data_IF_235506021418
#
_entry.id   IF_235506021418
#
_cell.length_a   1.000
_cell.length_b   1.000
_cell.length_c   1.000
_cell.angle_alpha   90.00
_cell.angle_beta   90.00
_cell.angle_gamma   90.00
#
_symmetry.space_group_name_H-M   'P 1'
#
loop_
_entity.id
_entity.type
_entity.pdbx_description
1 polymer ?
#
# COMPACT_ATOMS: atom_id res chain seq x y z
N UNK A 1 -30.00 10.29 17.22
CA UNK A 1 -31.18 10.22 17.72
C UNK A 1 -30.92 11.15 19.22
N UNK A 2 -32.34 12.20 19.28
CA UNK A 2 -32.35 13.58 20.00
C UNK A 2 -33.57 12.42 20.41
N UNK A 3 -33.05 12.09 22.35
CA UNK A 3 -33.70 11.93 23.44
C UNK A 3 -35.23 13.11 23.23
N UNK A 4 -35.99 12.39 23.46
CA UNK A 4 -37.49 13.43 23.61
C UNK A 4 -37.04 13.91 24.81
N UNK A 5 -37.15 15.31 25.21
CA UNK A 5 -37.66 16.27 26.33
C UNK A 5 -37.88 15.42 27.24
N UNK A 6 -37.52 15.78 28.64
CA UNK A 6 -38.25 14.81 30.07
C UNK A 6 -39.43 15.19 30.32
N UNK A 7 -39.99 16.46 30.10
CA UNK A 7 -41.21 17.17 29.96
C UNK A 7 -42.56 16.20 28.92
N UNK A 8 -42.20 16.15 27.86
CA UNK A 8 -43.20 15.16 26.62
C UNK A 8 -43.06 13.84 27.41
N UNK A 9 -42.43 13.33 27.85
CA UNK A 9 -42.32 11.96 28.15
C UNK A 9 -43.79 11.86 29.27
N UNK A 10 -43.33 12.63 30.48
CA UNK A 10 -44.14 13.04 31.49
C UNK A 10 -45.91 12.69 30.98
N UNK A 11 -46.37 13.96 30.27
CA UNK A 11 -47.11 14.43 29.60
C UNK A 11 -48.07 13.06 28.47
N UNK A 12 -47.04 12.47 28.15
CA UNK A 12 -47.14 11.35 27.20
C UNK A 12 -47.73 10.33 28.08
N UNK A 13 -47.31 9.85 29.35
CA UNK A 13 -47.08 8.82 30.54
C UNK A 13 -48.68 9.24 31.30
N UNK A 14 -49.09 10.44 31.36
CA UNK A 14 -50.29 11.13 32.08
C UNK A 14 -51.54 10.99 30.98
N UNK A 15 -51.61 11.00 29.74
CA UNK A 15 -52.87 10.72 28.83
C UNK A 15 -52.85 9.17 28.97
N UNK A 16 -51.67 8.27 28.29
CA UNK A 16 -51.34 6.76 28.52
C UNK A 16 -51.97 6.11 29.43
N UNK A 17 -51.87 6.99 31.15
CA UNK A 17 -52.17 6.12 32.32
C UNK A 17 -51.24 4.91 32.57
N UNK A 18 -50.00 4.88 32.29
CA UNK A 18 -48.89 4.03 31.86
C UNK A 18 -47.56 4.75 32.79
N UNK A 19 -47.12 3.73 32.96
CA UNK A 19 -45.92 4.43 34.19
C UNK A 19 -44.51 4.59 32.82
N UNK A 20 -43.82 5.68 33.41
CA UNK A 20 -42.45 5.79 32.11
C UNK A 20 -41.60 4.55 32.04
N UNK A 21 -41.72 3.67 33.00
CA UNK A 21 -40.60 2.68 32.98
C UNK A 21 -41.53 1.66 32.39
N UNK A 22 -42.61 0.94 32.24
CA UNK A 22 -43.69 0.46 30.90
C UNK A 22 -43.23 1.06 29.81
N UNK A 23 -43.29 2.70 29.40
CA UNK A 23 -43.40 3.11 27.95
C UNK A 23 -42.08 2.90 27.75
N UNK A 24 -40.90 2.94 28.76
CA UNK A 24 -39.79 3.20 28.05
C UNK A 24 -39.18 1.45 27.63
N UNK A 25 -39.66 0.27 28.72
CA UNK A 25 -40.05 -0.74 28.09
C UNK A 25 -40.49 -1.42 27.02
N UNK A 26 -41.41 -1.23 26.74
CA UNK A 26 -41.72 -1.15 25.82
C UNK A 26 -41.51 -0.63 23.84
N UNK A 27 -41.18 0.56 24.27
CA UNK A 27 -40.72 1.24 23.19
C UNK A 27 -38.95 0.46 22.63
N UNK A 28 -38.36 0.29 23.84
CA UNK A 28 -37.01 -0.84 23.57
C UNK A 28 -37.61 -1.95 23.66
N UNK A 29 -38.56 -2.71 23.52
CA UNK A 29 -39.18 -4.39 23.10
C UNK A 29 -39.41 -3.42 21.53
N UNK A 30 -39.92 -2.56 21.07
CA UNK A 30 -39.97 -1.90 19.76
C UNK A 30 -39.00 -2.14 18.93
N UNK A 31 -37.96 -1.68 19.33
CA UNK A 31 -36.82 -1.23 18.81
C UNK A 31 -35.82 -2.26 18.74
N UNK A 32 -36.09 -3.52 19.74
CA UNK A 32 -35.68 -4.76 19.97
C UNK A 32 -35.88 -5.58 18.68
N UNK A 33 -37.51 -5.98 18.05
CA UNK A 33 -37.97 -6.54 17.20
C UNK A 33 -37.52 -5.91 15.93
N UNK A 34 -38.23 -4.60 16.29
CA UNK A 34 -37.52 -4.11 14.27
C UNK A 34 -35.64 -4.25 14.00
N UNK A 35 -34.74 -4.21 14.93
CA UNK A 35 -33.74 -4.76 14.72
C UNK A 35 -32.97 -6.03 14.16
N UNK A 36 -34.12 -6.79 15.18
CA UNK A 36 -34.27 -8.51 14.45
C UNK A 36 -34.88 -8.69 13.34
N UNK A 37 -35.96 -8.13 13.00
CA UNK A 37 -36.62 -8.25 12.00
C UNK A 37 -35.15 -7.23 10.67
N UNK A 38 -34.73 -6.29 10.49
CA UNK A 38 -33.97 -6.04 9.69
C UNK A 38 -32.57 -6.78 9.83
N UNK A 39 -32.27 -7.48 10.83
CA UNK A 39 -30.81 -8.87 10.79
C UNK A 39 -31.66 -9.66 10.04
N UNK A 40 -32.58 -10.19 10.23
CA UNK A 40 -33.60 -11.17 9.07
C UNK A 40 -33.57 -10.99 7.79
N UNK A 41 -34.18 -9.82 7.56
CA UNK A 41 -34.17 -9.54 6.35
C UNK A 41 -32.57 -9.07 5.41
N UNK A 42 -31.67 -8.62 6.13
CA UNK A 42 -30.24 -8.44 5.44
C UNK A 42 -29.60 -10.00 5.17
N UNK A 43 -29.59 -10.80 5.88
CA UNK A 43 -29.20 -12.15 5.71
C UNK A 43 -30.17 -12.84 4.69
N UNK A 44 -31.20 -12.55 4.45
CA UNK A 44 -32.14 -13.31 3.26
C UNK A 44 -31.46 -12.68 2.36
N UNK A 45 -31.15 -11.09 2.46
CA UNK A 45 -30.61 -10.44 1.30
C UNK A 45 -29.45 -10.35 0.59
N UNK A 46 -28.68 -10.84 1.47
CA UNK A 46 -27.13 -11.30 1.19
C UNK A 46 -27.31 -12.61 0.45
N UNK A 47 -27.97 -13.75 1.53
CA UNK A 47 -27.84 -15.03 0.71
C UNK A 47 -28.63 -14.79 -1.22
N UNK A 48 -29.37 -14.43 -0.59
CA UNK A 48 -29.98 -14.22 -2.32
C UNK A 48 -28.74 -13.43 -3.41
N UNK A 49 -28.46 -12.42 -3.05
CA UNK A 49 -27.31 -11.92 -3.99
C UNK A 49 -26.54 -12.42 -3.84
N UNK A 50 -26.04 -13.51 -2.90
CA UNK A 50 -24.76 -14.36 -2.96
C UNK A 50 -25.11 -15.72 -4.19
N UNK A 51 -25.66 -15.96 -4.48
CA UNK A 51 -26.80 -16.85 -4.88
C UNK A 51 -27.31 -16.40 -6.37
N UNK A 52 -27.61 -15.68 -6.48
CA UNK A 52 -27.30 -14.46 -7.62
C UNK A 52 -26.08 -14.67 -8.34
N UNK A 53 -25.52 -14.34 -7.68
CA UNK A 53 -23.44 -13.74 -8.30
C UNK A 53 -23.31 -15.21 -8.69
N UNK A 54 -23.11 -16.39 -8.01
CA UNK A 54 -22.79 -17.80 -7.88
C UNK A 54 -23.68 -18.04 -9.61
N UNK A 55 -24.80 -17.96 -9.72
CA UNK A 55 -25.36 -18.43 -10.85
C UNK A 55 -24.72 -17.74 -12.04
N UNK A 56 -24.88 -16.38 -12.00
CA UNK A 56 -24.50 -15.66 -12.94
C UNK A 56 -22.82 -15.74 -13.32
N UNK A 57 -22.26 -15.86 -12.38
CA UNK A 57 -20.84 -16.24 -12.40
C UNK A 57 -20.27 -17.57 -13.38
N UNK A 58 -20.93 -18.49 -12.19
CA UNK A 58 -20.84 -20.02 -13.01
C UNK A 58 -21.59 -19.84 -13.99
N UNK A 59 -22.67 -19.35 -14.42
CA UNK A 59 -23.52 -19.89 -15.69
C UNK A 59 -22.59 -19.29 -16.71
N UNK A 60 -22.06 -18.12 -17.23
CA UNK A 60 -21.20 -17.74 -17.65
C UNK A 60 -20.01 -18.38 -17.67
N UNK A 61 -19.32 -18.86 -17.22
CA UNK A 61 -18.31 -19.65 -16.57
C UNK A 61 -18.69 -20.90 -17.50
N UNK A 62 -19.82 -21.45 -17.72
CA UNK A 62 -20.38 -22.85 -18.27
C UNK A 62 -20.42 -22.44 -19.75
N UNK A 63 -20.82 -21.20 -19.77
CA UNK A 63 -21.86 -20.85 -21.42
C UNK A 63 -20.33 -20.51 -21.86
N UNK A 64 -19.60 -19.75 -21.66
CA UNK A 64 -18.22 -19.49 -22.17
C UNK A 64 -17.08 -20.92 -22.48
N UNK A 65 -17.39 -21.76 -21.20
CA UNK A 65 -16.54 -22.93 -21.82
C UNK A 65 -17.20 -24.14 -22.88
N UNK A 66 -18.52 -23.82 -23.19
CA UNK A 66 -19.34 -24.82 -24.02
C UNK A 66 -19.14 -24.16 -25.42
N UNK A 67 -18.98 -22.47 -25.40
CA UNK A 67 -18.96 -21.77 -26.76
C UNK A 67 -17.64 -22.59 -27.29
N UNK A 68 -16.67 -22.11 -26.55
CA UNK A 68 -15.28 -22.25 -27.06
C UNK A 68 -14.76 -23.41 -27.35
N UNK A 69 -15.44 -24.78 -26.69
CA UNK A 69 -15.16 -25.82 -26.81
C UNK A 69 -16.07 -26.16 -28.38
N UNK A 70 -17.37 -25.52 -28.58
CA UNK A 70 -17.91 -25.87 -29.73
C UNK A 70 -17.58 -25.42 -30.99
N UNK A 71 -17.03 -24.11 -31.37
CA UNK A 71 -15.96 -23.54 -31.88
C UNK A 71 -15.02 -23.80 -32.18
N UNK A 72 -13.95 -24.26 -31.42
CA UNK A 72 -12.35 -24.06 -31.51
C UNK A 72 -11.95 -25.58 -31.31
N UNK A 73 -12.78 -26.40 -30.78
CA UNK A 73 -12.77 -27.77 -30.01
C UNK A 73 -11.11 -27.89 -29.00
N UNK A 74 -10.63 -26.22 -28.52
CA UNK A 74 -10.01 -25.91 -27.60
C UNK A 74 -9.93 -24.99 -26.71
N UNK A 75 -9.42 -24.72 -25.79
CA UNK A 75 -9.31 -23.82 -24.33
C UNK A 75 -8.64 -22.34 -24.71
N UNK A 76 -9.03 -21.83 -26.20
CA UNK A 76 -8.19 -20.47 -26.06
C UNK A 76 -8.71 -19.48 -25.37
N UNK A 77 -10.17 -18.83 -25.84
CA UNK A 77 -9.83 -17.58 -24.88
C UNK A 77 -10.95 -17.84 -23.42
N UNK A 78 -11.33 -19.26 -23.16
CA UNK A 78 -12.16 -19.45 -22.16
C UNK A 78 -11.32 -19.09 -20.92
N UNK A 79 -9.97 -19.39 -20.86
CA UNK A 79 -8.61 -18.89 -19.53
C UNK A 79 -9.50 -17.54 -19.13
N UNK A 80 -9.26 -16.31 -20.35
CA UNK A 80 -9.52 -15.40 -19.98
C UNK A 80 -10.41 -14.61 -19.74
N UNK A 81 -11.69 -15.06 -19.67
CA UNK A 81 -13.12 -15.20 -19.38
C UNK A 81 -12.83 -15.47 -18.02
N UNK A 82 -12.94 -16.71 -17.87
CA UNK A 82 -12.52 -17.22 -16.43
C UNK A 82 -11.47 -16.63 -15.24
N UNK A 83 -10.77 -15.98 -15.48
CA UNK A 83 -9.65 -15.03 -14.76
C UNK A 83 -10.27 -13.89 -14.28
N UNK A 84 -10.86 -13.49 -15.75
CA UNK A 84 -11.85 -11.93 -15.54
C UNK A 84 -12.59 -11.67 -14.58
N UNK A 85 -13.78 -12.48 -14.56
CA UNK A 85 -14.57 -13.40 -13.82
C UNK A 85 -14.51 -13.57 -12.11
N UNK A 86 -13.05 -13.91 -12.14
CA UNK A 86 -12.42 -13.72 -10.94
C UNK A 86 -12.51 -13.15 -10.38
N UNK A 87 -11.70 -11.94 -11.01
CA UNK A 87 -11.44 -10.77 -10.52
C UNK A 87 -12.41 -9.98 -10.41
N UNK A 88 -13.79 -10.42 -11.08
CA UNK A 88 -14.95 -9.46 -10.76
C UNK A 88 -15.70 -10.11 -9.45
N UNK A 89 -15.32 -11.70 -9.35
CA UNK A 89 -15.94 -12.15 -8.00
C UNK A 89 -15.29 -12.10 -6.68
N UNK A 90 -13.62 -11.70 -6.80
CA UNK A 90 -13.14 -11.68 -5.99
C UNK A 90 -13.44 -10.43 -4.92
N UNK A 91 -13.57 -9.38 -5.67
CA UNK A 91 -14.30 -7.87 -5.05
C UNK A 91 -15.52 -8.37 -5.15
N UNK A 92 -16.51 -8.85 -5.60
CA UNK A 92 -17.98 -8.85 -5.54
C UNK A 92 -18.65 -10.16 -4.22
N UNK A 93 -17.86 -11.21 -4.43
CA UNK A 93 -18.52 -12.52 -3.90
C UNK A 93 -17.55 -12.67 -2.86
N UNK A 94 -16.51 -13.00 -2.76
CA UNK A 94 -15.65 -13.68 -2.12
C UNK A 94 -15.31 -12.48 -0.60
N UNK A 95 -15.89 -11.80 -0.21
CA UNK A 95 -15.80 -10.91 1.07
C UNK A 95 -17.47 -11.31 1.77
N UNK A 96 -18.51 -11.72 1.08
CA UNK A 96 -19.30 -12.74 1.51
C UNK A 96 -19.18 -13.92 1.86
N UNK A 97 -18.03 -14.82 1.62
CA UNK A 97 -18.10 -16.10 1.95
C UNK A 97 -17.01 -16.01 3.23
N UNK A 98 -16.43 -15.19 3.49
CA UNK A 98 -15.30 -15.18 3.94
C UNK A 98 -15.65 -14.59 5.68
N UNK A 99 -15.38 -15.09 6.76
CA UNK A 99 -16.06 -14.43 7.96
C UNK A 99 -15.18 -14.20 8.54
N UNK A 100 -13.70 -14.33 8.61
CA UNK A 100 -12.30 -14.20 9.42
C UNK A 100 -11.56 -13.87 8.72
N UNK A 101 -10.79 -12.74 8.87
CA UNK A 101 -9.59 -11.94 8.00
C UNK A 101 -10.10 -11.34 6.20
N UNK A 102 -11.50 -11.08 6.74
CA UNK A 102 -12.18 -10.65 4.88
C UNK A 102 -11.33 -9.55 4.11
N UNK A 103 -10.69 -8.42 5.05
CA UNK A 103 -10.04 -7.92 3.90
C UNK A 103 -8.87 -8.55 3.41
N UNK A 104 -8.08 -9.14 4.13
CA UNK A 104 -7.04 -9.89 3.73
C UNK A 104 -7.14 -10.84 2.44
N UNK A 105 -8.24 -11.80 2.38
CA UNK A 105 -8.45 -13.25 1.89
C UNK A 105 -9.14 -12.22 0.75
N UNK A 106 -10.06 -10.94 0.53
CA UNK A 106 -10.40 -10.73 -0.17
C UNK A 106 -9.55 -9.92 -1.30
N UNK A 107 -8.52 -9.29 -0.75
CA UNK A 107 -7.40 -8.46 -1.29
C UNK A 107 -6.51 -9.35 -1.93
N UNK A 108 -5.97 -10.21 -1.04
CA UNK A 108 -5.29 -11.79 -1.55
C UNK A 108 -5.93 -12.46 -2.91
N UNK A 109 -7.57 -12.65 -3.03
CA UNK A 109 -8.30 -13.13 -3.69
C UNK A 109 -8.04 -12.56 -5.04
N UNK A 110 -8.49 -11.31 -5.10
CA UNK A 110 -8.48 -10.20 -6.21
C UNK A 110 -6.90 -9.82 -6.42
N UNK A 111 -5.78 -9.89 -5.79
CA UNK A 111 -4.45 -10.35 -6.15
C UNK A 111 -4.05 -11.14 -7.50
N UNK A 112 -4.56 -12.52 -6.58
CA UNK A 112 -4.44 -13.56 -7.22
C UNK A 112 -5.02 -13.66 -8.46
N UNK A 113 -6.23 -13.44 -8.60
CA UNK A 113 -6.87 -13.66 -9.96
C UNK A 113 -6.99 -12.60 -10.65
N UNK A 114 -6.03 -11.53 -10.57
CA UNK A 114 -5.33 -10.67 -11.64
C UNK A 114 -3.83 -11.31 -12.29
N UNK A 115 -2.95 -11.72 -11.53
CA UNK A 115 -1.67 -12.40 -12.02
C UNK A 115 -2.27 -13.27 -12.76
N UNK A 116 -3.12 -14.18 -12.59
CA UNK A 116 -4.21 -15.16 -13.30
C UNK A 116 -4.10 -14.62 -14.54
N UNK A 117 -4.97 -13.65 -14.39
CA UNK A 117 -5.82 -12.47 -16.04
C UNK A 117 -4.52 -12.55 -16.65
N UNK A 118 -3.21 -11.82 -15.88
CA UNK A 118 -2.16 -11.28 -16.78
C UNK A 118 -1.93 -12.43 -17.45
N UNK A 119 -1.83 -13.88 -16.47
CA UNK A 119 -0.82 -14.71 -17.20
C UNK A 119 -1.56 -15.51 -17.97
N UNK A 120 -3.13 -15.65 -18.12
CA UNK A 120 -4.02 -16.26 -19.24
C UNK A 120 -3.74 -15.07 -20.70
N UNK A 121 -3.58 -13.42 -20.56
CA UNK A 121 -3.84 -12.76 -21.46
C UNK A 121 -2.37 -12.69 -22.40
N UNK A 122 -1.22 -12.86 -21.72
CA UNK A 122 -0.21 -13.36 -22.21
C UNK A 122 -0.04 -14.52 -22.95
N UNK A 123 -0.31 -15.59 -22.84
CA UNK A 123 -0.33 -16.94 -22.99
C UNK A 123 -1.67 -17.18 -24.95
N UNK A 124 -2.50 -15.83 -24.05
CA UNK A 124 -3.43 -15.56 -25.31
C UNK A 124 -2.94 -14.86 -26.35
N UNK A 125 -2.27 -14.05 -26.09
CA UNK A 125 -1.19 -12.72 -27.07
C UNK A 125 -0.27 -13.73 -27.79
N UNK A 126 0.14 -14.77 -26.92
CA UNK A 126 1.82 -15.47 -27.36
C UNK A 126 2.85 -14.96 -27.23
N UNK A 127 2.74 -13.91 -26.14
CA UNK A 127 3.53 -12.86 -25.62
C UNK A 127 4.61 -13.61 -24.46
N UNK A 128 5.42 -12.66 -24.13
CA UNK A 128 6.47 -12.72 -22.95
C UNK A 128 6.40 -11.91 -21.92
N UNK A 129 5.77 -11.08 -22.00
CA UNK A 129 5.45 -10.08 -20.92
C UNK A 129 5.09 -9.90 -19.67
N UNK A 130 4.43 -11.30 -19.70
CA UNK A 130 3.98 -11.45 -18.19
C UNK A 130 4.46 -11.68 -17.05
N UNK A 131 5.78 -12.41 -17.05
CA UNK A 131 6.77 -11.88 -15.37
C UNK A 131 7.05 -10.21 -14.96
N UNK A 132 7.32 -9.42 -16.17
CA UNK A 132 7.43 -7.59 -16.18
C UNK A 132 6.21 -7.22 -15.58
N UNK A 133 4.73 -7.48 -16.24
CA UNK A 133 3.64 -7.15 -15.59
C UNK A 133 3.62 -7.21 -14.07
N UNK A 134 3.35 -8.68 -14.08
CA UNK A 134 3.35 -9.44 -12.57
C UNK A 134 3.73 -8.80 -11.74
N UNK A 135 5.65 -8.24 -11.82
CA UNK A 135 6.51 -7.63 -10.95
C UNK A 135 5.41 -6.29 -10.48
N UNK A 136 5.14 -5.62 -12.15
CA UNK A 136 4.82 -4.15 -11.39
C UNK A 136 3.61 -3.76 -10.71
N UNK A 137 2.97 -5.14 -11.19
CA UNK A 137 1.50 -4.94 -10.32
C UNK A 137 0.91 -5.37 -9.30
N UNK A 138 2.18 -6.42 -8.67
CA UNK A 138 2.70 -6.88 -7.30
C UNK A 138 3.44 -5.93 -6.86
N UNK A 139 4.46 -5.57 -7.17
CA UNK A 139 4.65 -4.12 -6.34
C UNK A 139 3.60 -2.85 -6.02
N UNK A 140 2.60 -2.99 -7.36
CA UNK A 140 1.91 -1.72 -7.05
C UNK A 140 0.74 -2.23 -6.03
N UNK A 141 0.11 -3.17 -6.03
CA UNK A 141 -0.77 -3.52 -5.21
C UNK A 141 -0.18 -3.79 -3.81
N UNK A 142 1.39 -4.34 -3.66
CA UNK A 142 1.94 -4.40 -2.24
C UNK A 142 1.67 -3.07 -1.69
N UNK A 143 2.23 -1.83 -2.03
CA UNK A 143 2.15 -0.83 -1.44
C UNK A 143 1.02 -0.34 -1.41
N UNK A 144 0.14 -0.90 -1.61
CA UNK A 144 -1.15 0.09 -0.98
C UNK A 144 -1.75 -0.79 -0.37
N UNK A 145 -1.76 -2.39 -0.36
CA UNK A 145 -2.36 -3.27 0.18
C UNK A 145 -1.66 -4.21 1.46
N UNK A 146 -0.41 -4.19 1.24
CA UNK A 146 0.06 -4.77 2.15
C UNK A 146 -0.19 -4.09 3.30
N UNK A 147 0.00 -2.73 3.79
CA UNK A 147 -0.12 -2.48 4.94
C UNK A 147 -1.39 -2.98 5.97
N UNK A 148 -2.22 -3.61 5.12
CA UNK A 148 -3.68 -3.96 5.60
C UNK A 148 -3.67 -5.42 6.38
N UNK A 149 -2.73 -5.97 4.65
CA UNK A 149 -2.60 -7.54 5.25
C UNK A 149 -1.69 -7.95 6.56
N UNK A 150 -0.86 -7.12 6.76
CA UNK A 150 0.21 -6.53 7.90
C UNK A 150 -0.16 -6.72 9.09
N UNK A 151 -1.58 -5.87 9.00
CA UNK A 151 -2.13 -5.73 10.21
C UNK A 151 -2.93 -7.04 11.25
N UNK A 152 -2.89 -8.05 10.55
CA UNK A 152 -3.39 -9.08 11.11
C UNK A 152 -2.06 -10.33 10.94
N UNK A 153 -1.19 -9.64 11.38
CA UNK A 153 -0.03 -10.58 11.23
C UNK A 153 0.24 -11.04 13.19
N UNK A 154 0.57 -12.20 13.46
CA UNK A 154 0.77 -12.60 15.42
C UNK A 154 2.06 -12.04 15.43
N UNK A 155 2.58 -12.08 16.97
CA UNK A 155 3.25 -11.83 17.26
C UNK A 155 4.68 -13.08 16.85
N UNK A 156 5.74 -12.46 16.63
CA UNK A 156 6.43 -11.76 17.10
C UNK A 156 6.59 -11.09 15.60
N UNK A 157 6.15 -11.36 14.79
CA UNK A 157 6.45 -10.66 13.43
C UNK A 157 5.20 -9.54 13.31
N UNK A 158 4.21 -9.40 13.79
CA UNK A 158 3.62 -8.16 14.28
C UNK A 158 4.45 -7.17 15.19
N UNK A 159 5.29 -7.34 15.38
CA UNK A 159 6.09 -5.95 15.98
C UNK A 159 7.18 -5.34 15.06
N UNK A 160 6.81 -6.36 14.25
CA UNK A 160 8.47 -5.73 12.81
C UNK A 160 7.61 -5.52 11.37
N UNK A 161 6.31 -4.81 11.39
CA UNK A 161 5.25 -4.61 10.18
C UNK A 161 5.57 -3.62 9.68
N UNK A 162 6.18 -2.64 10.02
CA UNK A 162 7.02 -1.70 9.19
C UNK A 162 8.17 -2.31 8.57
N UNK A 163 9.12 -2.93 8.83
CA UNK A 163 10.17 -3.60 8.46
C UNK A 163 9.98 -4.50 7.73
N UNK A 164 8.78 -5.36 7.51
CA UNK A 164 8.29 -6.83 6.86
C UNK A 164 8.06 -5.68 5.53
N UNK A 165 7.21 -4.50 5.55
CA UNK A 165 6.61 -3.77 4.58
C UNK A 165 7.84 -3.17 3.85
N UNK A 166 8.32 -2.24 4.41
CA UNK A 166 9.80 -2.04 3.20
C UNK A 166 10.66 -3.79 3.31
N UNK A 167 11.20 -4.34 3.41
CA UNK A 167 11.66 -5.35 2.96
C UNK A 167 10.96 -5.99 1.84
N UNK A 168 9.81 -6.45 1.85
CA UNK A 168 8.51 -6.71 0.76
C UNK A 168 8.85 -5.68 -0.36
N UNK A 169 8.75 -4.73 -0.52
CA UNK A 169 8.52 -3.75 -1.26
C UNK A 169 9.61 -3.90 -1.92
N UNK A 170 11.20 -3.76 -1.54
CA UNK A 170 12.48 -3.63 -1.35
C UNK A 170 12.42 -4.62 -2.93
N UNK A 171 11.90 -6.19 -2.35
CA UNK A 171 11.87 -6.91 -3.05
C UNK A 171 11.45 -7.37 -4.08
N UNK A 172 10.39 -6.90 -4.17
CA UNK A 172 9.23 -6.42 -5.08
C UNK A 172 9.59 -5.22 -5.97
N UNK A 173 10.42 -4.10 -5.53
CA UNK A 173 11.21 -3.31 -6.82
C UNK A 173 12.11 -3.93 -7.03
N UNK A 174 13.08 -4.99 -6.25
CA UNK A 174 14.13 -5.88 -7.16
C UNK A 174 13.73 -6.45 -8.03
N UNK A 175 12.49 -7.19 -7.90
CA UNK A 175 12.16 -8.25 -9.29
C UNK A 175 11.52 -7.39 -10.23
N UNK A 176 10.91 -6.41 -9.70
CA UNK A 176 10.44 -5.30 -10.96
C UNK A 176 11.67 -5.02 -12.08
N UNK A 177 12.47 -4.57 -11.70
CA UNK A 177 13.78 -4.44 -12.11
C UNK A 177 14.71 -5.16 -12.74
N UNK A 178 14.52 -6.46 -12.22
CA UNK A 178 14.96 -7.30 -12.59
C UNK A 178 14.15 -8.47 -14.02
N UNK A 179 12.77 -7.91 -13.81
CA UNK A 179 12.33 -8.77 -14.82
C UNK A 179 11.89 -7.63 -15.88
N UNK A 180 12.01 -6.21 -15.82
CA UNK A 180 11.67 -5.18 -16.88
C UNK A 180 13.54 -5.37 -17.26
N UNK A 181 14.37 -5.20 -17.07
CA UNK A 181 15.62 -5.49 -17.78
C UNK A 181 15.70 -6.62 -18.33
N UNK A 182 15.27 -8.11 -18.10
CA UNK A 182 14.90 -9.09 -18.77
C UNK A 182 13.77 -9.08 -19.81
N UNK A 183 12.94 -8.13 -20.40
CA UNK A 183 11.96 -8.19 -21.15
C UNK A 183 12.58 -7.34 -21.70
N UNK A 184 13.04 -6.04 -21.57
CA UNK A 184 13.72 -5.19 -22.90
C UNK A 184 14.96 -5.94 -23.40
N UNK A 185 15.49 -7.09 -22.75
CA UNK A 185 17.45 -7.19 -22.98
C UNK A 185 17.94 -6.13 -22.88
N UNK A 186 17.84 -5.63 -21.72
CA UNK A 186 19.05 -4.27 -21.33
C UNK A 186 19.70 -4.91 -20.41
N UNK A 187 20.96 -4.80 -20.65
CA UNK A 187 22.56 -4.81 -19.60
C UNK A 187 22.60 -3.86 -18.50
N UNK A 188 21.58 -3.14 -18.34
CA UNK A 188 21.35 -1.98 -16.62
C UNK A 188 21.21 -3.11 -15.69
N UNK A 189 20.78 -4.08 -15.71
CA UNK A 189 20.66 -4.79 -14.11
C UNK A 189 21.34 -5.80 -14.29
N UNK A 190 22.88 -6.65 -13.73
CA UNK A 190 22.10 -5.91 -12.19
C UNK A 190 23.24 -4.78 -11.86
N UNK A 191 24.02 -4.36 -13.11
CA UNK A 191 24.64 -3.11 -12.68
C UNK A 191 24.47 -2.26 -13.49
N UNK A 192 24.37 -0.97 -13.40
CA UNK A 192 23.98 -0.06 -12.04
C UNK A 192 22.49 -0.41 -11.13
N UNK A 193 21.62 -0.53 -11.81
CA UNK A 193 20.43 -0.76 -11.31
C UNK A 193 20.17 -1.28 -9.88
N UNK A 194 20.58 -2.08 -9.47
CA UNK A 194 20.32 -2.89 -8.59
C UNK A 194 21.28 -2.52 -7.42
N UNK A 195 22.73 -2.09 -7.28
CA UNK A 195 23.22 -1.14 -6.50
C UNK A 195 22.72 0.34 -5.90
N UNK A 196 22.57 1.23 -7.05
CA UNK A 196 21.31 2.35 -7.51
C UNK A 196 20.22 1.70 -6.63
N UNK A 197 19.56 1.12 -6.46
CA UNK A 197 18.44 1.27 -6.22
C UNK A 197 18.75 0.66 -4.52
N UNK A 198 19.37 -0.29 -4.32
CA UNK A 198 19.65 -0.13 -2.86
C UNK A 198 20.30 0.63 -1.85
N UNK A 199 20.97 1.63 -2.99
CA UNK A 199 21.57 2.86 -2.41
C UNK A 199 20.31 3.88 -1.88
N UNK A 200 19.71 4.07 -3.30
CA UNK A 200 18.07 4.87 -3.37
C UNK A 200 17.35 4.55 -1.91
N UNK A 201 17.49 3.04 -1.43
CA UNK A 201 16.52 2.35 -0.58
C UNK A 201 17.11 2.50 1.04
N UNK A 202 18.19 3.33 1.27
CA UNK A 202 19.65 3.03 2.06
C UNK A 202 18.64 3.97 2.86
N UNK A 203 18.15 5.49 2.64
CA UNK A 203 17.54 6.32 3.11
C UNK A 203 16.26 5.56 3.95
N UNK A 204 15.41 5.62 3.07
CA UNK A 204 13.63 4.89 3.75
C UNK A 204 14.17 3.97 4.57
N UNK A 205 15.19 3.02 4.47
CA UNK A 205 15.95 2.04 5.64
C UNK A 205 16.19 2.31 6.70
N UNK A 206 17.33 3.60 6.70
CA UNK A 206 17.80 4.35 7.86
C UNK A 206 16.74 5.04 8.32
N UNK A 207 15.96 5.52 7.85
CA UNK A 207 14.74 6.49 8.53
C UNK A 207 13.89 5.94 9.64
N UNK A 208 13.29 4.08 8.68
CA UNK A 208 12.50 3.53 9.42
C UNK A 208 13.43 2.74 10.83
N UNK A 209 14.70 2.49 10.52
CA UNK A 209 15.54 1.92 11.62
C UNK A 209 15.53 2.68 13.39
N UNK A 210 15.53 4.39 12.54
CA UNK A 210 15.57 5.17 13.37
C UNK A 210 14.23 5.81 13.99
N UNK A 211 13.47 5.45 13.64
CA UNK A 211 11.88 5.95 14.20
C UNK A 211 11.52 4.58 14.57
N UNK A 212 11.70 3.52 14.43
CA UNK A 212 11.07 2.52 15.08
C UNK A 212 11.60 1.65 16.03
N UNK A 213 13.68 1.50 15.84
CA UNK A 213 14.27 1.12 17.12
C UNK A 213 15.12 1.42 17.29
N UNK A 214 15.26 3.15 17.52
CA UNK A 214 16.15 3.90 18.23
C UNK A 214 15.56 4.37 19.82
N UNK A 215 16.16 3.69 21.06
CA UNK A 215 15.67 4.16 21.91
C UNK A 215 15.88 5.78 22.31
N UNK A 216 15.68 7.04 21.06
CA UNK A 216 15.48 8.16 21.33
C UNK A 216 14.75 9.06 20.80
N UNK A 217 14.33 10.21 21.94
CA UNK A 217 13.04 10.43 21.91
C UNK A 217 12.54 11.51 20.68
N UNK A 218 11.56 12.20 20.19
CA UNK A 218 10.69 12.00 18.94
C UNK A 218 11.24 13.19 18.17
N UNK A 219 11.90 14.02 19.13
CA UNK A 219 12.66 15.19 18.20
C UNK A 219 14.13 14.71 18.23
N UNK A 220 14.93 14.28 18.86
CA UNK A 220 15.92 13.25 18.58
C UNK A 220 15.83 12.37 17.42
N UNK A 221 14.57 11.73 17.02
CA UNK A 221 14.27 11.10 15.68
C UNK A 221 14.18 11.62 14.33
N UNK A 222 13.75 12.81 15.10
CA UNK A 222 13.65 13.75 13.44
C UNK A 222 15.01 14.27 13.47
N UNK A 223 15.43 14.90 14.28
CA UNK A 223 17.40 15.23 14.30
C UNK A 223 18.07 14.29 13.06
N UNK A 224 17.73 12.80 13.47
CA UNK A 224 18.57 11.90 12.90
C UNK A 224 18.38 11.27 11.57
N UNK A 225 17.21 11.34 11.25
CA UNK A 225 16.48 11.12 10.13
C UNK A 225 16.66 12.79 9.13
N UNK A 226 16.58 13.60 9.73
CA UNK A 226 16.80 14.70 8.59
C UNK A 226 18.47 14.94 8.64
N UNK A 227 19.37 14.76 9.54
CA UNK A 227 21.08 14.25 9.65
C UNK A 227 21.19 13.10 8.45
N UNK A 228 20.68 11.84 8.39
CA UNK A 228 20.94 10.73 7.57
C UNK A 228 20.61 11.48 5.89
N UNK A 229 19.56 12.07 6.12
CA UNK A 229 18.98 12.87 4.77
C UNK A 229 20.16 13.95 4.33
N UNK A 230 20.60 14.46 4.89
CA UNK A 230 22.43 15.60 4.89
C UNK A 230 23.55 14.71 4.51
N UNK A 231 23.84 13.21 5.21
CA UNK A 231 24.87 12.53 4.67
C UNK A 231 24.65 12.20 3.54
N UNK A 232 23.03 11.19 2.97
CA UNK A 232 22.98 10.69 1.71
C UNK A 232 22.95 11.79 0.62
N UNK A 233 22.36 13.05 0.61
CA UNK A 233 22.12 13.99 -0.39
C UNK A 233 23.01 14.32 -1.35
N UNK A 234 24.14 14.33 -0.23
CA UNK A 234 25.55 14.58 -1.40
C UNK A 234 26.04 13.69 -1.98
N UNK A 235 26.01 12.30 -1.69
CA UNK A 235 26.23 11.02 -2.35
C UNK A 235 25.88 10.64 -3.48
N UNK A 236 24.07 11.19 -3.39
CA UNK A 236 23.67 10.60 -4.61
C UNK A 236 24.50 10.69 -6.15
N UNK A 237 24.36 11.52 -6.75
CA UNK A 237 25.08 12.06 -8.03
C UNK A 237 26.59 11.06 -8.22
N UNK A 238 27.32 11.71 -6.98
CA UNK A 238 28.53 11.01 -7.36
C UNK A 238 28.30 9.27 -7.09
N UNK A 239 27.68 8.75 -6.41
CA UNK A 239 27.35 7.23 -5.89
C UNK A 239 27.05 6.35 -7.58
N UNK A 240 26.09 7.61 -8.05
CA UNK A 240 25.15 7.00 -9.08
C UNK A 240 26.35 6.92 -10.45
N UNK A 241 26.90 7.92 -10.96
CA UNK A 241 28.22 8.56 -11.75
C UNK A 241 28.86 7.10 -11.74
N UNK A 242 29.17 6.88 -10.79
CA UNK A 242 30.10 5.74 -10.54
C UNK A 242 29.90 4.44 -10.77
N UNK A 243 28.48 4.26 -10.15
CA UNK A 243 27.95 2.89 -10.80
C UNK A 243 27.63 2.73 -12.04
N UNK A 244 27.04 3.92 -12.54
CA UNK A 244 27.09 3.97 -14.73
C UNK A 244 28.06 3.34 -15.07
N UNK A 245 29.59 3.91 -14.21
CA UNK A 245 30.94 3.84 -15.00
C UNK A 245 31.33 2.55 -14.54
N UNK A 246 30.68 2.16 -14.23
CA UNK A 246 31.15 0.46 -13.63
C UNK A 246 30.26 -0.59 -14.69
N UNK A 247 28.84 -0.07 -14.83
CA UNK A 247 28.11 -0.93 -15.28
C UNK A 247 28.36 -1.10 -17.42
N UNK A 248 29.70 -0.05 -17.41
CA UNK A 248 30.01 0.36 -18.74
C UNK A 248 29.15 1.34 -19.17
N UNK A 249 28.50 2.05 -18.77
CA UNK A 249 28.16 3.36 -19.32
C UNK A 249 29.18 4.58 -19.25
N UNK A 250 28.48 5.89 -19.99
CA UNK A 250 29.39 6.91 -20.29
C UNK A 250 28.82 8.16 -19.06
N UNK A 251 29.64 9.17 -18.23
CA UNK A 251 29.14 9.86 -18.07
C UNK A 251 29.89 11.34 -18.09
N UNK A 252 29.27 12.21 -18.77
CA UNK A 252 29.74 13.54 -19.28
C UNK A 252 30.40 14.18 -18.15
N UNK A 253 30.31 14.59 -17.26
CA UNK A 253 31.35 15.26 -15.48
C UNK A 253 30.81 14.20 -14.53
N UNK A 254 32.28 13.94 -13.92
CA UNK A 254 32.12 13.09 -12.98
C UNK A 254 31.49 14.14 -11.85
N UNK A 255 31.03 13.72 -10.95
CA UNK A 255 30.38 14.47 -9.74
C UNK A 255 31.22 14.03 -8.61
N UNK A 256 31.81 15.12 -7.95
CA UNK A 256 32.35 15.19 -6.46
C UNK A 256 31.66 14.62 -5.29
N UNK A 257 32.50 13.92 -4.46
CA UNK A 257 31.77 14.03 -3.43
C UNK A 257 30.92 15.15 -2.28
N UNK A 258 31.16 16.09 -3.04
CA UNK A 258 30.76 17.30 -2.66
C UNK A 258 30.01 18.27 -3.34
N UNK A 259 29.29 19.18 -3.08
CA UNK A 259 28.37 19.99 -3.91
C UNK A 259 29.29 20.49 -4.57
N UNK A 260 29.33 21.19 -5.63
CA UNK A 260 30.27 22.48 -6.55
C UNK A 260 29.17 23.42 -7.14
N UNK A 261 28.79 24.39 -6.14
CA UNK A 261 27.25 25.11 -7.05
C UNK A 261 28.36 26.48 -7.56
N UNK A 262 27.77 26.76 -8.74
CA UNK A 262 27.96 27.83 -9.07
C UNK A 262 26.60 28.58 -9.53
N UNK A 263 26.13 29.37 -8.41
CA UNK A 263 24.95 30.20 -8.11
C UNK A 263 24.68 31.69 -9.45
N UNK A 264 25.21 31.54 -10.27
CA UNK A 264 25.39 32.26 -11.35
C UNK A 264 25.23 31.60 -12.51
N UNK A 265 25.07 30.26 -12.51
CA UNK A 265 24.83 29.30 -14.00
C UNK A 265 22.91 28.80 -13.48
N UNK A 266 22.20 28.86 -13.69
CA UNK A 266 20.67 28.27 -13.47
C UNK A 266 20.22 27.73 -14.66
N UNK A 267 20.32 28.23 -15.74
CA UNK A 267 20.20 26.91 -17.02
C UNK A 267 20.62 26.24 -17.23
N UNK A 268 22.10 26.27 -16.78
CA UNK A 268 22.87 24.96 -17.64
C UNK A 268 22.61 23.74 -16.56
N UNK A 269 22.41 22.42 -16.88
CA UNK A 269 21.16 21.61 -16.23
C UNK A 269 22.20 20.62 -15.37
N UNK A 270 23.88 21.10 -15.71
CA UNK A 270 24.17 20.71 -14.36
C UNK A 270 24.06 21.33 -12.78
N UNK A 271 24.87 22.42 -13.56
CA UNK A 271 24.89 23.51 -12.46
C UNK A 271 23.53 23.98 -11.14
N UNK A 272 22.38 24.02 -12.20
CA UNK A 272 21.30 23.98 -11.77
C UNK A 272 20.91 23.00 -10.36
N UNK A 273 21.58 21.56 -10.86
CA UNK A 273 21.33 20.83 -9.94
C UNK A 273 21.91 20.75 -8.78
N UNK A 274 23.05 21.04 -8.88
CA UNK A 274 24.14 21.01 -8.02
C UNK A 274 23.77 22.25 -6.61
N UNK A 275 23.23 23.74 -7.59
CA UNK A 275 22.59 24.81 -6.84
C UNK A 275 21.38 24.24 -5.91
N UNK A 276 20.83 23.52 -6.29
CA UNK A 276 19.51 23.01 -6.20
C UNK A 276 19.77 22.14 -4.95
N UNK A 277 20.23 20.69 -5.39
CA UNK A 277 20.73 19.93 -4.24
C UNK A 277 21.37 20.65 -2.68
N UNK A 278 22.63 21.63 -3.43
CA UNK A 278 22.84 22.47 -1.76
C UNK A 278 21.88 23.44 -1.11
N UNK A 279 20.82 23.50 -1.86
CA UNK A 279 19.71 24.50 -1.23
C UNK A 279 19.11 23.77 -0.43
N UNK A 280 18.98 22.14 -1.01
CA UNK A 280 18.09 21.67 -0.53
C UNK A 280 18.67 20.82 1.08
N UNK A 281 19.82 20.32 1.16
CA UNK A 281 20.98 20.29 1.93
C UNK A 281 20.80 21.22 3.08
N UNK A 282 21.30 22.97 2.83
CA UNK A 282 20.78 23.49 3.83
C UNK A 282 19.55 23.78 4.39
N UNK A 283 18.76 23.76 4.11
CA UNK A 283 17.52 23.47 4.68
C UNK A 283 17.14 22.24 5.30
N UNK A 284 17.66 20.93 5.14
CA UNK A 284 17.62 19.72 5.78
C UNK A 284 18.56 19.98 7.09
N UNK A 285 19.75 20.61 6.73
CA UNK A 285 20.76 20.35 8.08
C UNK A 285 19.78 21.78 9.21
N UNK A 286 19.44 22.55 8.59
CA UNK A 286 18.55 23.56 9.21
C UNK A 286 17.59 23.22 10.19
N UNK A 287 16.51 22.52 9.62
CA UNK A 287 15.53 21.71 10.03
C UNK A 287 16.26 20.78 11.16
N UNK A 288 17.18 19.89 11.11
CA UNK A 288 17.76 18.69 11.78
C UNK A 288 18.33 19.87 13.14
N UNK A 289 19.37 20.75 13.18
CA UNK A 289 19.56 21.47 14.02
C UNK A 289 18.61 22.39 14.68
N UNK A 290 17.37 22.29 14.13
CA UNK A 290 16.15 23.31 14.88
C UNK A 290 15.68 21.67 15.53
N UNK A 291 15.41 20.65 15.20
CA UNK A 291 14.53 19.38 16.39
C UNK A 291 15.70 18.90 16.81
N UNK A 292 17.01 19.44 16.74
CA UNK A 292 17.98 18.80 18.00
C UNK A 292 18.09 20.02 18.97
N UNK A 293 17.85 21.04 18.97
CA UNK A 293 17.75 22.29 19.74
C UNK A 293 16.25 22.05 20.59
N UNK A 294 15.01 21.74 19.78
CA UNK A 294 13.88 21.21 20.73
C UNK A 294 14.24 20.33 21.64
N UNK A 295 14.85 19.33 20.93
CA UNK A 295 15.40 18.45 22.35
C UNK A 295 16.15 18.38 22.79
N UNK A 296 16.93 19.60 23.09
CA UNK A 296 17.76 19.57 24.26
C UNK A 296 17.15 20.88 25.35
N UNK A 297 15.80 21.63 24.40
CA UNK A 297 15.36 22.58 25.38
C UNK A 297 14.06 21.23 26.23
N UNK A 298 13.10 20.44 25.62
CA UNK A 298 12.62 19.79 26.44
C UNK A 298 13.01 19.12 27.03
N UNK A 299 14.41 18.13 27.01
CA UNK A 299 14.90 18.01 28.24
C UNK A 299 15.29 18.64 29.33
N UNK A 300 15.87 19.89 29.42
CA UNK A 300 16.13 20.74 30.52
C UNK A 300 14.69 21.15 31.52
N UNK A 301 13.35 21.66 30.41
CA UNK A 301 12.18 21.32 31.05
C UNK A 301 11.72 20.52 31.79
N UNK A 302 12.14 19.49 31.23
CA UNK A 302 12.00 18.19 31.96
C UNK A 302 12.64 17.69 33.39
N UNK A 303 13.85 18.11 33.27
CA UNK A 303 14.75 18.41 34.56
C UNK A 303 14.40 19.20 35.57
N UNK A 304 13.18 20.31 35.13
CA UNK A 304 13.23 21.76 36.21
C UNK A 304 11.82 21.17 36.85
N UNK A 305 11.23 20.33 36.04
CA UNK A 305 9.71 19.99 36.75
C UNK A 305 9.44 18.77 37.71
#
# INVERSE_FOLDING_TARGET
MSYPDITLIRDICAILQVSEHELLTASEDVEARTAETLAKKYLRLTRRVRMVQLLLYGGTAVLCLACNWAMYHALTWFWLVLTGELVAASLTLLPTLVQKRRAAVTLGGFTLSLELLLLASCLYSGGDWFPMAAAATLFGLGAIFLPAALRELPRPLGEHKAALYLGAETLLLCALLWAGAAYSGADWFPLPALPGTLFGLALPWACLLIIRYAPIGPWWKGAACLGAACVFLPLVNPVLDRLVLLGGGTVERLHSFWFRPDFTRWTEDWYCNENVLLLLWLALAAAAVFCALRALLCRRDAARA
#
